data_IF_884206870856
#
_entry.id   IF_884206870856
#
_cell.length_a   1.000
_cell.length_b   1.000
_cell.length_c   1.000
_cell.angle_alpha   90.00
_cell.angle_beta   90.00
_cell.angle_gamma   90.00
#
_symmetry.space_group_name_H-M   'P 1'
#
loop_
_entity.id
_entity.type
_entity.pdbx_description
1 polymer ?
#
# COMPACT_ATOMS: atom_id res chain seq x y z
N UNK A 1 -1.86 18.88 9.97
CA UNK A 1 -1.62 17.37 10.83
C UNK A 1 -1.60 16.26 9.47
N UNK A 2 -2.00 16.70 8.74
CA UNK A 2 -2.61 14.92 7.71
C UNK A 2 -1.17 14.38 7.58
N UNK A 3 -0.31 15.24 7.28
CA UNK A 3 0.81 14.86 6.19
C UNK A 3 1.18 13.33 7.23
N UNK A 4 1.39 13.39 8.44
CA UNK A 4 1.73 12.38 9.45
C UNK A 4 1.24 10.78 9.16
N UNK A 5 -0.31 11.25 9.39
CA UNK A 5 -1.04 9.82 9.62
C UNK A 5 -1.49 9.66 8.10
N UNK A 6 -0.59 10.15 6.21
CA UNK A 6 -0.31 9.59 5.65
C UNK A 6 0.60 8.97 5.37
N UNK A 7 1.89 9.30 6.27
CA UNK A 7 3.01 8.39 6.04
C UNK A 7 2.96 7.57 6.85
N UNK A 8 2.12 7.50 8.11
CA UNK A 8 2.07 5.91 8.43
C UNK A 8 1.43 5.11 8.03
N UNK A 9 0.06 5.54 7.32
CA UNK A 9 -0.42 4.31 6.20
C UNK A 9 0.21 4.07 5.29
N UNK A 10 1.07 4.68 4.94
CA UNK A 10 2.12 4.33 3.65
C UNK A 10 2.78 2.74 3.87
N UNK A 11 3.78 3.57 5.21
CA UNK A 11 4.97 2.43 6.00
C UNK A 11 3.97 1.24 6.27
N UNK A 12 3.00 1.29 6.81
CA UNK A 12 1.89 0.14 7.62
C UNK A 12 1.84 -0.24 6.16
N UNK A 13 1.03 -0.27 5.06
CA UNK A 13 0.57 -0.77 3.97
C UNK A 13 1.83 -1.27 3.41
N UNK A 14 2.68 -0.52 3.25
CA UNK A 14 4.07 -0.88 2.33
C UNK A 14 4.30 -3.01 3.38
N UNK A 15 4.50 -2.50 4.12
CA UNK A 15 5.08 -3.30 5.50
C UNK A 15 4.33 -4.81 5.27
N UNK A 16 2.77 -4.88 5.13
CA UNK A 16 1.55 -5.20 5.47
C UNK A 16 1.89 -6.14 3.61
N UNK A 17 1.97 -5.65 2.51
CA UNK A 17 2.03 -6.15 1.33
C UNK A 17 3.73 -6.32 1.15
N UNK A 18 4.81 -6.13 2.03
CA UNK A 18 6.12 -6.99 1.84
C UNK A 18 6.15 -8.61 2.48
N UNK A 19 5.38 -8.31 3.89
CA UNK A 19 5.05 -9.69 4.58
C UNK A 19 4.03 -10.57 3.55
N UNK A 20 2.95 -9.93 2.56
CA UNK A 20 2.10 -10.83 1.95
C UNK A 20 2.60 -11.61 0.85
N UNK A 21 3.09 -10.81 0.29
CA UNK A 21 3.74 -10.98 -1.49
C UNK A 21 5.04 -11.09 -1.32
N UNK A 22 5.98 -10.34 -0.79
CA UNK A 22 7.73 -10.44 -0.20
C UNK A 22 8.45 -9.03 -0.84
N UNK A 23 9.41 -9.27 -1.24
CA UNK A 23 9.80 -7.71 -1.27
C UNK A 23 9.27 -6.89 -2.31
N UNK A 24 8.58 -5.88 -2.24
CA UNK A 24 7.84 -4.94 -3.19
C UNK A 24 9.24 -4.60 -4.20
N UNK A 25 8.49 -4.52 -5.28
CA UNK A 25 9.51 -3.79 -6.67
C UNK A 25 9.43 -2.35 -6.47
N UNK A 26 10.33 -1.28 -6.52
CA UNK A 26 10.49 0.21 -6.40
C UNK A 26 8.83 0.94 -6.99
N UNK A 27 8.56 0.25 -8.49
CA UNK A 27 7.32 0.71 -8.42
C UNK A 27 6.16 0.50 -7.81
N UNK A 28 6.25 -0.43 -7.04
CA UNK A 28 4.90 -0.32 -6.24
C UNK A 28 5.48 0.55 -4.85
N UNK A 29 6.16 0.77 -4.13
CA UNK A 29 7.12 1.62 -3.07
C UNK A 29 6.73 3.24 -3.89
N UNK A 30 6.70 3.34 -4.93
CA UNK A 30 6.75 4.87 -5.38
C UNK A 30 5.32 4.68 -5.99
N UNK A 31 4.32 4.32 -6.08
CA UNK A 31 2.75 4.12 -5.97
C UNK A 31 2.31 4.39 -4.70
N UNK A 32 2.67 3.98 -3.49
CA UNK A 32 2.34 3.91 -2.33
C UNK A 32 2.62 5.20 -1.70
N UNK A 33 3.54 5.54 -2.05
CA UNK A 33 4.07 6.82 -1.72
C UNK A 33 3.26 8.33 -2.26
N UNK A 34 2.95 8.14 -3.27
CA UNK A 34 2.19 9.19 -4.28
C UNK A 34 0.49 8.49 -4.09
N UNK A 35 0.05 7.68 -3.17
CA UNK A 35 -1.29 7.95 -3.14
C UNK A 35 -1.95 8.69 -2.56
N UNK A 36 -3.10 8.78 -2.84
CA UNK A 36 -3.78 9.50 -1.52
C UNK A 36 -4.41 8.73 -0.27
N UNK A 37 -5.06 9.09 0.65
CA UNK A 37 -5.64 8.68 1.88
C UNK A 37 -6.98 7.82 1.11
N UNK A 38 -7.35 7.87 -0.03
CA UNK A 38 -8.67 7.30 -0.27
C UNK A 38 -8.36 5.77 -1.34
N UNK A 39 -6.92 6.21 -1.47
CA UNK A 39 -6.46 4.60 -2.47
C UNK A 39 -5.52 3.88 -1.01
N UNK A 40 -4.81 4.45 -0.57
CA UNK A 40 -4.17 3.95 0.54
C UNK A 40 -5.26 2.86 1.41
N UNK A 41 -6.88 3.63 1.91
CA UNK A 41 -7.75 2.67 3.02
C UNK A 41 -8.27 1.68 1.15
N UNK A 42 -8.46 2.08 0.40
CA UNK A 42 -8.98 0.90 -0.59
C UNK A 42 -7.87 -0.05 -1.02
N UNK A 43 -7.05 0.14 -1.05
CA UNK A 43 -5.54 -1.27 -1.35
C UNK A 43 -5.34 -1.81 0.36
N UNK A 44 -5.88 -0.92 1.62
CA UNK A 44 -5.93 -2.08 2.78
C UNK A 44 -7.13 -2.93 2.80
N UNK A 45 -8.15 -2.25 2.22
CA UNK A 45 -9.51 -3.32 2.11
C UNK A 45 -9.07 -5.14 1.22
N UNK A 46 -8.68 -4.34 0.07
CA UNK A 46 -8.06 -5.01 -1.08
C UNK A 46 -7.35 -5.98 -0.72
N UNK A 47 -6.66 -5.64 0.11
CA UNK A 47 -5.35 -6.23 0.81
C UNK A 47 -6.01 -7.98 1.01
N UNK A 48 -6.68 -7.81 1.95
CA UNK A 48 -7.46 -8.70 2.48
C UNK A 48 -7.96 -9.91 2.32
N UNK A 49 -8.28 -9.67 0.43
CA UNK A 49 -8.82 -10.75 -0.51
C UNK A 49 -8.04 -11.12 -1.47
N UNK A 50 -6.95 -9.54 -1.83
CA UNK A 50 -6.34 -10.12 -3.52
C UNK A 50 -5.67 -11.13 -3.20
N UNK A 51 -4.95 -11.87 -4.00
CA UNK A 51 -3.94 -12.76 -4.24
C UNK A 51 -2.87 -12.35 -5.02
N UNK A 52 -2.68 -11.10 -5.38
CA UNK A 52 -1.60 -10.82 -5.79
C UNK A 52 -1.50 -8.93 -5.79
N UNK A 53 -0.16 -8.40 -5.53
CA UNK A 53 0.30 -7.35 -5.38
C UNK A 53 -0.79 -6.43 -6.93
N UNK A 54 -0.59 -6.99 -8.11
CA UNK A 54 -1.56 -6.51 -9.15
C UNK A 54 -2.81 -6.36 -9.06
N UNK A 55 -3.77 -7.12 -7.99
CA UNK A 55 -5.14 -6.79 -8.25
C UNK A 55 -4.79 -5.68 -7.25
N UNK A 56 -3.77 -4.88 -6.12
CA UNK A 56 -4.20 -3.88 -5.51
C UNK A 56 -3.45 -2.36 -5.96
N UNK A 57 -2.45 -2.79 -6.59
CA UNK A 57 -1.49 -1.85 -6.81
C UNK A 57 -1.28 -1.88 -8.33
N UNK A 58 -2.61 -2.79 -9.60
CA UNK A 58 -2.83 -2.37 -10.83
C UNK A 58 -3.10 -1.28 -11.46
#
# INVERSE_FOLDING_TARGET
MEKGRKEGAVALLERQLTQRFGTLPQAARNKLAKAGAAQLESWSDALLEARSLKQILG
#
